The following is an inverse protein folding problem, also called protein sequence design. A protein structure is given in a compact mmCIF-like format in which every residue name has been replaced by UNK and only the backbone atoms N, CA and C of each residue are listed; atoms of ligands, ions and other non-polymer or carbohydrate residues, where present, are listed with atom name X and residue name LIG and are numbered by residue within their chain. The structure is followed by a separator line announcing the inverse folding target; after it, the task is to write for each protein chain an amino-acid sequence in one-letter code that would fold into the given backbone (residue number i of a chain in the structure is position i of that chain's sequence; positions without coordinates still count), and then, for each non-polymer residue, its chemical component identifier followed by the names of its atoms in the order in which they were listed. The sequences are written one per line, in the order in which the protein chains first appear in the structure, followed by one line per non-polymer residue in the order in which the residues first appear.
data_IF_523967000513
#
_entry.id   IF_523967000513
#
_cell.length_a   1.000
_cell.length_b   1.000
_cell.length_c   1.000
_cell.angle_alpha   90.00
_cell.angle_beta   90.00
_cell.angle_gamma   90.00
#
_symmetry.space_group_name_H-M   'P 1'
#
loop_
_entity.id
_entity.type
_entity.pdbx_description
1 polymer ?
#
# COMPACT_ATOMS: atom_id res chain seq x y z
N UNK A 1 -10.73 -22.43 -122.68
CA UNK A 1 -11.30 -21.03 -122.09
C UNK A 1 -11.21 -22.20 -120.76
N UNK A 2 -10.41 -22.32 -120.02
CA UNK A 2 -10.63 -22.90 -118.81
C UNK A 2 -9.48 -22.56 -117.46
N UNK A 3 -8.56 -21.77 -117.50
CA UNK A 3 -7.40 -21.56 -116.69
C UNK A 3 -8.23 -20.33 -116.17
N UNK A 4 -9.18 -19.17 -116.12
CA UNK A 4 -9.09 -18.29 -115.19
C UNK A 4 -10.02 -18.08 -114.41
N UNK A 5 -10.62 -19.13 -114.23
CA UNK A 5 -11.79 -19.43 -113.11
C UNK A 5 -10.87 -20.45 -112.02
N UNK A 6 -9.82 -21.30 -112.61
CA UNK A 6 -9.47 -21.98 -111.20
C UNK A 6 -8.77 -21.27 -110.40
N UNK A 7 -7.65 -20.56 -110.84
CA UNK A 7 -6.95 -19.23 -110.20
C UNK A 7 -7.52 -17.93 -109.39
N UNK A 8 -8.72 -17.56 -109.67
CA UNK A 8 -9.63 -17.48 -108.94
C UNK A 8 -10.63 -17.70 -107.79
N UNK A 9 -10.63 -19.05 -107.78
CA UNK A 9 -11.13 -19.69 -106.71
C UNK A 9 -10.12 -20.10 -105.67
N UNK A 10 -8.75 -20.41 -106.08
CA UNK A 10 -7.34 -20.64 -105.49
C UNK A 10 -6.94 -19.47 -104.74
N UNK A 11 -6.86 -18.22 -105.46
CA UNK A 11 -6.89 -16.48 -104.76
C UNK A 11 -8.00 -16.58 -103.64
N UNK A 12 -8.98 -16.87 -103.80
CA UNK A 12 -10.36 -16.71 -102.95
C UNK A 12 -9.97 -17.51 -101.64
N UNK A 13 -9.88 -18.48 -101.87
CA UNK A 13 -9.61 -19.73 -100.68
C UNK A 13 -8.51 -18.95 -99.44
N UNK A 14 -7.44 -18.40 -100.61
CA UNK A 14 -6.28 -17.91 -100.23
C UNK A 14 -6.46 -17.00 -99.12
N UNK A 15 -7.18 -16.03 -99.48
CA UNK A 15 -7.71 -14.69 -98.94
C UNK A 15 -8.81 -15.03 -97.38
N UNK A 16 -9.57 -15.80 -98.21
CA UNK A 16 -10.40 -16.53 -96.59
C UNK A 16 -9.55 -16.99 -95.74
N UNK A 17 -8.55 -18.13 -96.03
CA UNK A 17 -7.86 -18.71 -95.42
C UNK A 17 -6.62 -17.82 -94.21
N UNK A 18 -6.20 -16.47 -94.96
CA UNK A 18 -5.69 -15.15 -94.43
C UNK A 18 -6.45 -14.69 -93.40
N UNK A 19 -8.18 -14.62 -93.79
CA UNK A 19 -8.79 -13.79 -92.96
C UNK A 19 -9.12 -14.54 -91.77
N UNK A 20 -9.29 -15.83 -92.32
CA UNK A 20 -9.52 -16.96 -90.84
C UNK A 20 -8.01 -16.77 -89.87
N UNK A 21 -6.80 -17.30 -90.36
CA UNK A 21 -5.55 -16.90 -89.29
C UNK A 21 -5.77 -15.46 -88.77
N UNK A 22 -5.76 -14.57 -89.59
CA UNK A 22 -5.97 -13.21 -88.99
C UNK A 22 -6.99 -13.11 -87.56
N UNK A 23 -8.31 -13.67 -87.91
CA UNK A 23 -9.41 -13.55 -86.54
C UNK A 23 -9.09 -14.22 -85.39
N UNK A 24 -7.89 -15.80 -85.90
CA UNK A 24 -7.95 -16.73 -84.78
C UNK A 24 -6.39 -15.51 -84.19
N UNK A 25 -5.55 -15.09 -84.36
CA UNK A 25 -4.69 -14.60 -83.97
C UNK A 25 -5.30 -13.19 -82.97
N UNK A 26 -6.20 -12.85 -83.37
CA UNK A 26 -6.67 -11.93 -82.28
C UNK A 26 -7.30 -11.58 -81.42
N UNK A 27 -8.09 -13.04 -81.29
CA UNK A 27 -8.70 -14.19 -80.52
C UNK A 27 -8.13 -14.45 -79.51
N UNK A 28 -6.68 -15.30 -79.87
CA UNK A 28 -5.84 -15.85 -79.04
C UNK A 28 -5.33 -14.42 -78.39
N UNK A 29 -5.12 -12.87 -78.83
CA UNK A 29 -4.54 -11.96 -77.74
C UNK A 29 -5.22 -11.42 -76.96
N UNK A 30 -7.01 -11.31 -77.03
CA UNK A 30 -7.87 -11.22 -76.39
C UNK A 30 -8.26 -11.98 -75.21
N UNK A 31 -7.85 -12.94 -75.80
CA UNK A 31 -7.45 -14.81 -74.31
C UNK A 31 -6.39 -14.24 -73.21
N UNK A 32 -5.63 -13.65 -74.19
CA UNK A 32 -4.34 -13.08 -73.25
C UNK A 32 -4.57 -11.99 -72.78
N UNK A 33 -4.98 -11.16 -73.03
CA UNK A 33 -5.37 -9.69 -72.12
C UNK A 33 -6.52 -9.79 -70.99
N UNK A 34 -7.62 -10.50 -71.39
CA UNK A 34 -8.16 -11.01 -70.14
C UNK A 34 -7.84 -11.57 -69.61
N UNK A 35 -6.69 -12.74 -69.29
CA UNK A 35 -5.92 -13.54 -68.73
C UNK A 35 -5.00 -12.86 -67.50
N UNK A 36 -4.16 -11.58 -68.13
CA UNK A 36 -3.57 -10.76 -67.49
C UNK A 36 -4.13 -9.94 -66.77
N UNK A 37 -5.77 -9.19 -67.32
CA UNK A 37 -6.46 -8.42 -66.36
C UNK A 37 -6.79 -9.36 -65.18
N UNK A 38 -7.65 -10.02 -65.43
CA UNK A 38 -7.87 -11.20 -63.96
C UNK A 38 -6.58 -11.22 -63.27
N UNK A 39 -5.77 -11.82 -63.63
CA UNK A 39 -4.55 -12.11 -63.12
C UNK A 39 -3.55 -11.03 -62.58
N UNK A 40 -3.82 -9.75 -62.84
CA UNK A 40 -3.21 -8.56 -62.57
C UNK A 40 -4.39 -8.42 -60.80
N UNK A 41 -6.11 -8.53 -61.37
CA UNK A 41 -7.03 -8.18 -60.46
C UNK A 41 -7.02 -9.16 -59.28
N UNK A 42 -6.56 -10.46 -59.15
CA UNK A 42 -6.34 -11.43 -58.28
C UNK A 42 -5.08 -11.06 -57.59
N UNK A 43 -3.91 -10.72 -57.86
CA UNK A 43 -3.00 -10.24 -57.13
C UNK A 43 -3.22 -8.75 -56.24
N UNK A 44 -4.05 -7.74 -56.81
CA UNK A 44 -4.52 -6.84 -55.98
C UNK A 44 -5.36 -7.03 -54.48
N UNK A 45 -6.28 -7.97 -54.98
CA UNK A 45 -7.25 -8.57 -54.22
C UNK A 45 -6.56 -9.53 -53.00
N UNK A 46 -5.66 -10.13 -53.21
CA UNK A 46 -4.56 -11.03 -52.32
C UNK A 46 -3.78 -9.78 -51.38
N UNK A 47 -3.37 -9.11 -52.56
CA UNK A 47 -2.17 -7.95 -51.68
C UNK A 47 -3.43 -7.00 -50.31
N UNK A 48 -4.73 -6.51 -51.08
CA UNK A 48 -5.53 -5.59 -50.15
C UNK A 48 -5.60 -6.71 -48.70
N UNK A 49 -6.06 -7.98 -49.09
CA UNK A 49 -6.17 -8.95 -47.67
C UNK A 49 -4.96 -9.45 -46.99
N UNK A 50 -4.03 -9.05 -47.34
CA UNK A 50 -2.76 -9.14 -46.53
C UNK A 50 -2.53 -7.79 -45.59
N UNK A 51 -2.60 -6.79 -46.41
CA UNK A 51 -2.52 -5.42 -45.60
C UNK A 51 -3.43 -5.36 -44.51
N UNK A 52 -4.79 -5.70 -44.52
CA UNK A 52 -5.54 -6.25 -43.84
C UNK A 52 -5.37 -7.01 -42.22
N UNK A 53 -5.03 -7.90 -42.86
CA UNK A 53 -4.32 -8.93 -41.58
C UNK A 53 -3.39 -8.26 -41.03
N UNK A 54 -2.26 -7.74 -42.05
CA UNK A 54 -1.11 -7.18 -41.29
C UNK A 54 -1.58 -5.84 -40.42
N UNK A 55 -2.27 -4.87 -40.52
CA UNK A 55 -2.69 -3.99 -39.58
C UNK A 55 -3.74 -4.83 -38.37
N UNK A 56 -3.92 -5.87 -38.73
CA UNK A 56 -4.63 -6.39 -37.50
C UNK A 56 -4.01 -7.08 -36.63
N UNK A 57 -2.78 -7.85 -37.29
CA UNK A 57 -2.03 -7.96 -36.55
C UNK A 57 -0.96 -7.50 -35.64
N UNK A 58 -0.86 -6.37 -36.60
CA UNK A 58 -0.09 -4.88 -35.58
C UNK A 58 -1.45 -4.34 -34.50
N UNK A 59 -2.33 -4.27 -34.65
CA UNK A 59 -3.27 -3.92 -33.63
C UNK A 59 -3.10 -4.55 -32.47
N UNK A 60 -3.23 -6.49 -33.01
CA UNK A 60 -3.37 -7.45 -31.74
C UNK A 60 -1.71 -7.28 -31.00
N UNK A 61 -0.86 -7.20 -31.44
CA UNK A 61 0.31 -6.92 -31.60
C UNK A 61 0.07 -5.96 -29.73
N UNK A 62 0.07 -5.18 -30.26
CA UNK A 62 -0.03 -3.65 -29.81
C UNK A 62 -0.77 -3.78 -28.44
N UNK A 63 -2.39 -4.76 -28.68
CA UNK A 63 -3.10 -5.01 -27.85
C UNK A 63 -2.70 -5.96 -26.61
N UNK A 64 -1.55 -6.86 -27.00
CA UNK A 64 -0.86 -8.25 -26.56
C UNK A 64 -0.09 -7.34 -26.00
N UNK A 65 1.24 -6.69 -26.16
CA UNK A 65 1.99 -5.44 -25.32
C UNK A 65 1.42 -4.75 -23.97
N UNK A 66 0.33 -4.49 -24.51
CA UNK A 66 -0.69 -3.74 -23.19
C UNK A 66 -1.10 -4.67 -22.60
N UNK A 67 -1.54 -5.80 -22.86
CA UNK A 67 -2.33 -6.73 -21.54
C UNK A 67 -0.69 -7.32 -21.41
N UNK A 68 0.13 -7.57 -21.84
CA UNK A 68 1.04 -8.10 -20.78
C UNK A 68 2.25 -6.77 -20.06
N UNK A 69 2.44 -5.63 -20.68
CA UNK A 69 2.21 -4.92 -19.27
C UNK A 69 1.46 -4.49 -18.35
N UNK A 70 0.16 -4.65 -18.54
CA UNK A 70 -0.56 -4.89 -17.49
C UNK A 70 -0.99 -5.89 -16.39
N UNK A 71 -0.42 -7.17 -17.28
CA UNK A 71 -0.31 -8.55 -16.48
C UNK A 71 1.27 -8.44 -15.71
N UNK A 72 1.72 -7.81 -15.90
CA UNK A 72 3.48 -7.83 -15.44
C UNK A 72 2.93 -6.54 -14.10
N UNK A 73 1.95 -5.39 -14.82
CA UNK A 73 1.90 -4.58 -13.39
C UNK A 73 1.13 -5.19 -12.47
N UNK A 74 -0.12 -5.93 -12.68
CA UNK A 74 -0.91 -6.83 -11.97
C UNK A 74 0.16 -8.20 -11.15
N UNK A 75 1.29 -8.88 -12.00
CA UNK A 75 1.80 -9.35 -11.29
C UNK A 75 2.63 -8.66 -9.83
N UNK A 76 3.15 -7.28 -10.33
CA UNK A 76 3.93 -7.56 -9.67
C UNK A 76 3.23 -6.74 -8.51
N UNK A 77 2.07 -6.09 -8.50
CA UNK A 77 1.25 -5.98 -7.77
C UNK A 77 0.58 -7.05 -6.78
N UNK A 78 0.49 -8.42 -7.53
CA UNK A 78 0.18 -9.64 -6.27
C UNK A 78 1.37 -9.90 -5.82
N UNK A 79 2.51 -9.99 -6.19
CA UNK A 79 3.88 -10.40 -5.48
C UNK A 79 3.89 -9.74 -4.03
N UNK A 80 3.79 -8.18 -4.42
CA UNK A 80 3.72 -7.45 -3.22
C UNK A 80 2.53 -7.00 -2.60
N UNK A 81 1.51 -7.47 -3.15
CA UNK A 81 0.12 -7.68 -2.47
C UNK A 81 -0.19 -9.39 -1.39
N UNK A 82 0.92 -10.27 -2.00
CA UNK A 82 1.30 -11.60 -0.70
C UNK A 82 2.56 -10.95 0.08
N UNK A 83 3.27 -10.45 -0.25
CA UNK A 83 4.30 -9.53 0.65
C UNK A 83 3.32 -9.02 1.39
N UNK A 84 2.87 -8.07 1.11
CA UNK A 84 2.07 -7.09 2.15
C UNK A 84 0.59 -8.02 2.92
N UNK A 85 0.31 -9.01 1.87
CA UNK A 85 -1.29 -10.02 2.87
C UNK A 85 -0.31 -10.65 4.18
N UNK A 86 0.98 -10.98 3.59
CA UNK A 86 1.56 -11.89 4.89
C UNK A 86 2.44 -11.15 6.23
N UNK A 87 2.30 -9.75 5.85
CA UNK A 87 2.75 -8.94 6.53
C UNK A 87 1.47 -8.39 7.36
N UNK A 88 0.53 -8.17 6.58
CA UNK A 88 -1.06 -7.72 6.80
C UNK A 88 -1.82 -8.67 7.11
N UNK A 89 -1.64 -10.00 6.51
CA UNK A 89 -2.42 -11.21 7.52
C UNK A 89 -1.90 -11.38 8.90
N UNK A 90 -0.27 -11.07 9.01
CA UNK A 90 0.19 -10.58 10.90
C UNK A 90 -0.45 -9.56 11.33
N UNK A 91 -0.93 -8.62 10.62
CA UNK A 91 -1.12 -7.34 11.04
C UNK A 91 -2.75 -6.87 10.93
N UNK A 92 -3.60 -8.06 10.63
CA UNK A 92 -5.01 -7.90 10.18
C UNK A 92 -6.06 -8.59 10.95
N UNK A 93 -5.82 -9.00 12.13
CA UNK A 93 -6.10 -8.99 13.31
C UNK A 93 -5.72 -8.32 14.92
N UNK A 94 -5.44 -6.93 14.64
CA UNK A 94 -4.75 -6.97 16.09
C UNK A 94 -5.63 -5.16 16.21
N UNK A 95 -7.11 -5.34 16.32
CA UNK A 95 -7.36 -4.43 17.56
C UNK A 95 -6.82 -5.18 19.01
N UNK A 96 -5.69 -4.12 19.22
CA UNK A 96 -5.03 -4.55 20.43
C UNK A 96 -5.81 -4.28 21.60
N UNK A 97 -5.72 -5.33 22.49
CA UNK A 97 -6.35 -5.19 24.04
C UNK A 97 -5.14 -4.63 24.93
N UNK A 98 -3.86 -4.19 24.86
CA UNK A 98 -3.31 -3.73 25.22
C UNK A 98 -3.32 -3.16 26.86
N UNK A 99 -4.25 -2.10 26.56
CA UNK A 99 -4.74 -1.66 27.81
C UNK A 99 -5.12 -3.05 29.06
N UNK A 100 -6.10 -3.90 28.38
CA UNK A 100 -6.80 -4.93 29.13
C UNK A 100 -5.43 -5.89 29.58
N UNK A 101 -3.84 -6.33 28.78
CA UNK A 101 -3.28 -6.94 29.10
C UNK A 101 -2.50 -6.40 30.12
N UNK A 102 -2.76 -5.05 30.19
CA UNK A 102 -1.53 -4.12 31.04
C UNK A 102 -1.97 -4.43 32.74
N UNK A 103 -3.69 -4.28 32.50
CA UNK A 103 -4.13 -4.23 33.89
C UNK A 103 -3.98 -5.73 34.62
N UNK A 104 -3.63 -6.47 33.76
CA UNK A 104 -4.35 -8.08 34.20
C UNK A 104 -2.34 -8.24 34.53
N UNK A 105 -1.23 -7.63 34.10
CA UNK A 105 -0.06 -7.66 34.20
C UNK A 105 0.14 -7.29 35.50
N UNK A 106 -0.94 -6.07 35.78
CA UNK A 106 -0.76 -5.32 36.72
C UNK A 106 -0.92 -5.57 38.25
N UNK A 107 -2.57 -6.73 37.98
CA UNK A 107 -3.18 -7.31 38.66
C UNK A 107 -2.82 -7.79 40.34
N UNK A 108 -1.44 -8.51 40.30
CA UNK A 108 -0.89 -8.84 41.02
C UNK A 108 0.19 -7.42 41.98
N UNK A 109 0.56 -6.30 41.40
CA UNK A 109 0.99 -5.01 42.19
C UNK A 109 0.02 -4.66 43.19
N UNK A 110 0.34 -4.65 44.23
CA UNK A 110 -0.10 -4.32 45.60
C UNK A 110 0.07 -2.60 45.36
N UNK A 111 -0.73 -2.07 44.91
CA UNK A 111 -0.76 -0.59 44.58
C UNK A 111 -1.66 0.52 45.70
N UNK A 112 -2.61 -0.10 46.47
CA UNK A 112 -3.15 0.54 47.02
C UNK A 112 -3.06 0.62 48.40
N UNK A 113 -3.69 0.61 49.56
CA UNK A 113 -3.90 0.03 50.79
C UNK A 113 -2.30 -0.27 51.56
N UNK A 114 -1.41 0.83 51.94
CA UNK A 114 -0.46 0.49 51.99
C UNK A 114 -0.01 0.89 53.60
N UNK A 115 -0.03 -0.32 53.91
CA UNK A 115 0.47 -0.24 56.03
C UNK A 115 1.36 -0.06 56.20
N UNK A 116 2.09 -0.04 57.56
CA UNK A 116 2.74 -0.30 58.49
C UNK A 116 3.10 1.32 58.75
N UNK A 117 5.36 1.46 59.10
CA UNK A 117 5.44 3.08 59.22
C UNK A 117 5.17 3.66 58.06
N UNK A 118 5.43 4.99 58.02
CA UNK A 118 5.15 6.16 57.15
C UNK A 118 6.85 5.53 56.08
N UNK A 119 8.07 5.24 56.75
CA UNK A 119 9.29 4.71 55.84
C UNK A 119 8.40 3.43 55.15
N UNK A 120 8.07 2.12 55.98
CA UNK A 120 7.24 1.14 54.76
C UNK A 120 6.16 1.11 53.62
N UNK A 121 5.52 2.62 53.81
CA UNK A 121 4.47 2.98 53.00
C UNK A 121 5.11 3.61 51.88
N UNK A 122 6.25 4.63 52.33
CA UNK A 122 6.82 5.28 50.94
C UNK A 122 7.62 4.22 50.19
N UNK A 123 8.04 2.28 51.13
CA UNK A 123 8.92 1.82 50.46
C UNK A 123 7.71 0.99 48.88
N UNK A 124 6.46 0.63 49.77
CA UNK A 124 5.21 -0.36 49.27
C UNK A 124 5.64 0.81 47.81
N UNK A 125 5.00 1.98 48.59
CA UNK A 125 4.46 3.05 46.82
C UNK A 125 5.54 2.98 45.93
N UNK A 126 6.71 3.13 46.44
CA UNK A 126 7.89 3.20 45.70
C UNK A 126 8.21 1.90 44.49
N UNK A 127 8.14 0.61 45.06
CA UNK A 127 7.80 -0.48 44.52
C UNK A 127 6.87 -0.73 43.46
N UNK A 128 5.88 -0.20 43.94
CA UNK A 128 4.55 -0.10 43.01
C UNK A 128 4.45 0.79 41.91
N UNK A 129 5.03 1.89 42.04
CA UNK A 129 5.40 2.94 40.91
C UNK A 129 6.71 2.18 40.00
N UNK A 130 7.80 1.01 40.63
CA UNK A 130 8.46 1.03 39.40
C UNK A 130 8.09 0.03 38.77
N UNK A 131 6.93 -0.67 38.97
CA UNK A 131 6.40 -1.91 38.42
C UNK A 131 5.35 -1.06 37.15
N UNK A 132 4.81 -0.30 37.81
CA UNK A 132 3.81 0.98 36.47
C UNK A 132 5.31 1.67 35.93
N UNK A 133 6.22 2.27 36.38
CA UNK A 133 7.17 2.57 34.91
C UNK A 133 7.80 1.73 34.45
N UNK A 134 7.92 0.36 34.53
CA UNK A 134 8.24 -0.75 33.67
C UNK A 134 7.37 -0.83 32.60
N UNK A 135 6.24 -0.81 33.08
CA UNK A 135 5.03 -1.30 31.97
C UNK A 135 4.83 0.48 31.07
N UNK A 136 4.66 1.81 31.48
CA UNK A 136 4.74 2.70 31.50
C UNK A 136 5.92 2.75 30.11
N UNK A 137 7.70 2.23 30.29
CA UNK A 137 8.36 2.48 29.76
C UNK A 137 7.79 1.52 27.91
N UNK A 138 7.49 0.35 28.64
CA UNK A 138 7.25 -0.69 27.25
C UNK A 138 6.41 0.03 26.70
N UNK A 139 5.25 0.33 26.89
CA UNK A 139 4.60 1.17 25.99
C UNK A 139 4.66 2.44 25.60
N UNK A 140 5.61 3.08 25.97
CA UNK A 140 6.36 4.09 25.37
C UNK A 140 7.22 3.96 24.02
N UNK A 141 7.89 2.90 24.25
CA UNK A 141 9.00 2.34 23.24
C UNK A 141 7.58 1.70 22.30
N UNK A 142 6.70 0.95 22.56
CA UNK A 142 5.91 0.32 21.30
C UNK A 142 6.02 1.79 20.07
N UNK A 143 4.72 2.61 20.92
CA UNK A 143 3.85 3.79 20.05
C UNK A 143 5.61 4.37 19.68
N UNK A 144 6.67 4.84 20.62
CA UNK A 144 7.64 5.31 19.50
C UNK A 144 8.23 4.24 18.19
N UNK A 145 8.50 3.21 18.31
CA UNK A 145 8.36 2.81 17.12
C UNK A 145 7.33 2.52 15.92
N UNK A 146 6.08 3.00 15.94
CA UNK A 146 5.59 2.60 15.17
C UNK A 146 4.51 4.25 15.17
N UNK A 147 4.50 5.14 15.52
CA UNK A 147 4.07 6.85 15.43
C UNK A 147 4.63 7.28 14.22
N UNK A 148 4.38 8.35 13.40
CA UNK A 148 5.14 9.22 12.91
C UNK A 148 5.81 10.08 13.10
N UNK A 149 6.43 10.26 12.12
CA UNK A 149 7.94 11.38 13.16
C UNK A 149 6.98 12.87 14.07
N UNK A 150 6.13 13.18 13.30
CA UNK A 150 5.43 14.33 14.26
C UNK A 150 4.76 13.83 15.42
N UNK A 151 4.00 12.63 15.03
CA UNK A 151 3.01 12.45 16.48
C UNK A 151 4.14 11.33 17.79
N UNK A 152 5.16 11.63 17.38
CA UNK A 152 6.77 11.11 18.08
C UNK A 152 7.07 12.02 19.06
N UNK A 153 7.47 13.67 18.05
CA UNK A 153 7.56 14.40 18.41
C UNK A 153 6.45 15.13 19.65
N UNK A 154 5.78 15.25 19.34
CA UNK A 154 4.12 15.45 19.83
C UNK A 154 4.42 14.51 21.48
N UNK A 155 4.25 13.45 21.03
CA UNK A 155 4.81 12.44 22.33
C UNK A 155 5.98 12.50 23.26
N UNK A 156 6.65 12.97 22.62
CA UNK A 156 7.79 13.18 23.55
C UNK A 156 7.88 14.33 24.21
N UNK A 157 7.37 15.88 23.24
CA UNK A 157 6.75 16.62 24.33
C UNK A 157 6.02 16.44 25.57
N UNK A 158 4.81 15.56 25.44
CA UNK A 158 3.80 15.32 26.16
C UNK A 158 4.36 14.98 27.49
N UNK A 159 5.33 13.49 27.22
CA UNK A 159 5.88 13.07 28.04
C UNK A 159 6.88 14.12 29.04
N UNK A 160 7.67 14.97 28.41
CA UNK A 160 8.47 15.97 29.47
C UNK A 160 7.82 17.38 30.04
N UNK A 161 6.37 17.62 29.41
CA UNK A 161 5.67 18.18 30.12
C UNK A 161 4.60 17.58 31.65
N UNK A 162 4.46 16.36 31.15
CA UNK A 162 3.68 15.43 32.43
C UNK A 162 4.69 15.31 33.30
N UNK A 163 6.03 14.94 33.00
CA UNK A 163 7.24 14.81 34.45
C UNK A 163 7.15 16.40 35.07
N UNK A 164 7.29 17.83 33.84
CA UNK A 164 7.21 18.66 35.09
C UNK A 164 6.10 18.99 35.47
N UNK A 165 4.81 18.46 35.40
CA UNK A 165 4.01 19.03 36.13
C UNK A 165 3.41 18.10 37.48
N UNK A 166 4.25 16.71 37.22
CA UNK A 166 3.92 16.02 38.62
C UNK A 166 4.98 16.71 39.84
N UNK A 167 6.41 17.37 39.17
CA UNK A 167 6.79 18.19 40.25
C UNK A 167 6.44 19.08 40.80
N UNK A 168 6.01 19.99 39.42
CA UNK A 168 4.53 21.19 40.31
C UNK A 168 3.80 20.70 41.45
N UNK A 169 2.95 19.51 40.71
CA UNK A 169 1.71 19.13 41.74
C UNK A 169 2.34 18.66 43.04
N UNK A 170 3.72 17.92 43.24
CA UNK A 170 4.21 17.63 44.18
C UNK A 170 4.39 19.11 45.23
N UNK A 171 5.50 19.78 44.71
CA UNK A 171 5.78 21.34 45.33
C UNK A 171 4.43 21.65 45.81
N UNK A 172 3.83 22.10 45.44
CA UNK A 172 2.30 22.33 45.55
C UNK A 172 1.59 21.87 46.92
N UNK A 173 1.84 20.67 46.55
CA UNK A 173 1.07 19.70 48.04
C UNK A 173 2.03 19.71 48.76
N UNK A 174 3.32 20.21 48.41
CA UNK A 174 4.25 19.88 50.18
C UNK A 174 4.52 21.26 50.57
N UNK A 175 4.17 22.26 49.82
CA UNK A 175 3.68 23.85 50.40
C UNK A 175 2.14 24.13 51.24
N UNK A 176 1.38 23.07 50.70
CA UNK A 176 0.12 23.04 51.79
C UNK A 176 -0.10 22.27 52.76
N UNK A 177 0.71 20.86 52.32
CA UNK A 177 0.71 20.33 53.58
C UNK A 177 2.02 21.01 54.88
N UNK A 178 2.99 21.01 53.90
CA UNK A 178 4.07 21.49 55.38
C UNK A 178 3.58 23.05 55.90
N UNK A 179 3.03 23.99 55.26
CA UNK A 179 2.88 24.93 54.75
C UNK A 179 4.02 25.88 54.46
N UNK A 180 3.42 27.58 54.73
CA UNK A 180 4.36 28.49 54.19
C UNK A 180 4.81 29.34 55.67
N UNK A 181 5.93 30.15 55.93
CA UNK A 181 6.07 30.89 56.38
C UNK A 181 5.79 32.40 56.18
N UNK A 182 6.03 33.05 56.69
CA UNK A 182 5.81 34.68 56.32
C UNK A 182 6.34 35.24 55.20
N UNK A 183 7.31 34.45 54.66
CA UNK A 183 8.22 34.90 53.55
C UNK A 183 7.53 34.17 52.27
N UNK A 184 6.65 33.20 52.57
CA UNK A 184 6.54 32.10 51.40
C UNK A 184 7.45 30.68 51.27
N UNK A 185 8.35 30.86 52.26
CA UNK A 185 9.36 29.41 52.37
C UNK A 185 8.58 28.38 53.08
N UNK A 186 8.35 27.37 52.13
CA UNK A 186 8.16 26.16 53.01
C UNK A 186 8.58 25.74 54.19
N UNK A 187 7.85 25.08 55.57
CA UNK A 187 8.25 25.41 56.80
C UNK A 187 8.51 23.87 56.71
N UNK A 188 9.07 23.36 57.94
CA UNK A 188 9.66 21.89 58.13
C UNK A 188 8.29 21.11 58.30
N UNK A 189 8.46 20.04 57.44
CA UNK A 189 7.44 19.05 56.88
C UNK A 189 7.54 18.14 58.15
N UNK A 190 6.52 16.88 58.58
CA UNK A 190 6.45 15.58 58.90
C UNK A 190 6.88 14.40 58.13
N UNK A 191 6.90 13.14 58.91
CA UNK A 191 7.18 12.11 58.00
C UNK A 191 6.37 11.84 57.23
N UNK A 192 5.00 12.03 57.38
CA UNK A 192 3.96 12.24 57.01
C UNK A 192 3.71 12.10 54.71
N UNK A 193 4.60 13.19 55.03
CA UNK A 193 4.62 13.81 53.31
C UNK A 193 5.50 12.68 52.31
N UNK A 194 6.39 11.70 52.73
CA UNK A 194 7.17 11.11 52.15
C UNK A 194 6.25 9.42 51.52
N UNK A 195 5.65 9.28 52.88
CA UNK A 195 4.37 7.90 51.62
C UNK A 195 3.27 8.90 50.73
N UNK A 196 3.11 10.15 51.52
CA UNK A 196 2.24 11.08 50.48
C UNK A 196 2.81 11.30 49.17
N UNK A 197 4.04 11.86 48.57
CA UNK A 197 5.08 11.90 47.21
C UNK A 197 5.09 10.39 46.59
N UNK A 198 5.43 9.59 47.84
CA UNK A 198 6.00 8.51 47.17
C UNK A 198 4.29 8.10 46.19
N UNK A 199 3.58 8.06 47.02
CA UNK A 199 1.99 7.57 46.50
C UNK A 199 1.48 8.51 45.37
N UNK A 200 1.84 9.63 45.54
CA UNK A 200 1.43 10.71 44.17
C UNK A 200 1.96 10.17 43.24
N UNK A 201 3.54 9.61 42.99
CA UNK A 201 4.30 9.87 41.98
C UNK A 201 3.85 8.23 41.47
N UNK A 202 3.47 7.15 42.34
CA UNK A 202 3.04 6.10 42.13
C UNK A 202 1.35 6.27 41.18
N UNK A 203 0.95 6.82 41.97
CA UNK A 203 -0.81 7.42 41.07
C UNK A 203 -0.74 7.85 39.71
N UNK A 204 0.17 8.88 39.40
CA UNK A 204 0.25 9.41 38.71
C UNK A 204 1.26 8.70 37.09
N UNK A 205 2.08 7.55 37.68
CA UNK A 205 2.80 6.75 37.02
C UNK A 205 1.87 5.82 36.03
N UNK A 206 1.11 5.34 37.05
CA UNK A 206 -0.08 4.50 36.86
C UNK A 206 -1.46 4.89 35.74
N UNK A 207 -1.75 5.90 36.01
CA UNK A 207 -2.60 6.88 35.11
C UNK A 207 -1.91 7.13 33.87
N UNK A 208 -0.50 7.67 33.94
CA UNK A 208 0.16 7.71 32.65
C UNK A 208 0.54 6.53 32.07
N UNK A 209 0.85 5.02 32.42
CA UNK A 209 0.81 3.95 31.77
C UNK A 209 -0.58 3.64 31.34
N UNK A 210 -1.43 3.77 31.95
CA UNK A 210 -3.05 3.14 31.34
C UNK A 210 -3.03 4.35 30.01
N UNK A 211 -2.67 5.43 30.35
CA UNK A 211 -3.10 6.14 29.04
C UNK A 211 -2.17 5.89 27.84
N UNK A 212 -0.81 5.60 28.04
CA UNK A 212 -0.37 5.52 26.73
C UNK A 212 -0.97 3.76 26.41
N UNK A 213 -1.48 3.18 26.79
CA UNK A 213 -1.68 1.77 26.80
C UNK A 213 -3.13 1.65 25.95
N UNK A 214 -3.93 3.19 26.36
CA UNK A 214 -4.51 3.70 25.32
C UNK A 214 -4.66 4.33 24.33
N UNK A 215 -3.89 4.98 23.54
CA UNK A 215 -3.16 5.79 22.81
C UNK A 215 -2.60 4.68 21.75
N UNK A 216 -1.70 3.15 22.42
CA UNK A 216 -1.56 2.22 21.46
C UNK A 216 -2.65 0.87 21.07
N UNK A 217 -3.85 0.78 21.87
CA UNK A 217 -4.72 0.51 21.17
C UNK A 217 -5.74 1.35 20.08
N UNK A 218 -5.52 2.77 20.57
CA UNK A 218 -5.94 3.84 19.45
C UNK A 218 -5.79 3.79 18.08
N UNK A 219 -4.06 3.07 17.88
CA UNK A 219 -3.39 3.73 17.10
C UNK A 219 -3.99 2.27 16.14
N UNK A 220 -3.95 1.26 16.80
CA UNK A 220 -4.36 -0.39 16.44
C UNK A 220 -6.21 -0.54 15.96
N UNK A 221 -7.05 0.90 16.52
CA UNK A 221 -8.54 0.13 16.43
C UNK A 221 -8.54 1.01 14.71
N UNK A 222 -9.47 -0.18 14.28
CA UNK A 222 -9.41 0.39 12.80
C UNK A 222 -11.48 1.08 12.93
#
# INVERSE_FOLDING_TARGET
MNGENKKSKENRKREENKKSIITSVFAVIILIGVFLIYSSYSKMLRLQAELKLQEAKEKIKKIEENEQKQAETQQNLQKDIQKVEETVANAVTQQTNYEEELMKRMSSVKDTDFEGSTAEMAEQAEKARKAWDDELNKVYKLLMSELSGEQKAKLQNSEREWIKNIEKEIEKMLDEECGLDEKGKRMTCGTVVVPIEAGTRMERTKERAIQLAKMYDEIHKK
#
